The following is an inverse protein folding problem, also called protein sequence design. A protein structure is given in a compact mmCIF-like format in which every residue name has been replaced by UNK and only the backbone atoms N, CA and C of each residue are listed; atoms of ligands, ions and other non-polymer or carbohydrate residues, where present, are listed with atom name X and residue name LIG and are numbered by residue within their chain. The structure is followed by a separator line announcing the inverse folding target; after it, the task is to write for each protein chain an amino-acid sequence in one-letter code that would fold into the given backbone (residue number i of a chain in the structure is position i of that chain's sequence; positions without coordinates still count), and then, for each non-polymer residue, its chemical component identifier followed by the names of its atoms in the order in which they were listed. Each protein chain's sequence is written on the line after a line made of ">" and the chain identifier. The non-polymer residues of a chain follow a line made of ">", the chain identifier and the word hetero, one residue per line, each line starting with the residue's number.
data_IF_703727182622
#
_entry.id   IF_703727182622
#
_cell.length_a   1.000
_cell.length_b   1.000
_cell.length_c   1.000
_cell.angle_alpha   90.00
_cell.angle_beta   90.00
_cell.angle_gamma   90.00
#
_symmetry.space_group_name_H-M   'P 1'
#
loop_
_entity.id
_entity.type
_entity.pdbx_description
1 polymer ?
#
# COMPACT_ATOMS: atom_id res chain seq x y z
N UNK A 1 13.99 15.90 13.85
CA UNK A 1 14.73 15.48 12.55
C UNK A 1 15.28 14.23 13.44
N UNK A 2 14.00 12.84 13.67
CA UNK A 2 14.34 11.66 13.70
C UNK A 2 14.58 11.00 12.21
N UNK A 3 16.31 10.93 12.79
CA UNK A 3 17.06 9.47 11.69
C UNK A 3 16.38 8.21 11.96
N UNK A 4 15.96 8.22 11.02
CA UNK A 4 14.78 6.66 10.81
C UNK A 4 16.23 5.54 10.46
N UNK A 5 16.92 5.02 11.18
CA UNK A 5 18.31 4.36 10.96
C UNK A 5 17.62 3.47 10.37
N UNK A 6 18.61 2.99 8.94
CA UNK A 6 18.20 1.43 8.02
C UNK A 6 17.79 0.27 8.46
N UNK A 7 18.37 0.04 10.03
CA UNK A 7 17.83 -1.44 10.74
C UNK A 7 16.08 -1.14 10.88
N UNK A 8 15.38 -0.01 11.09
CA UNK A 8 14.20 0.15 11.34
C UNK A 8 12.75 -0.11 10.39
N UNK A 9 13.71 -0.26 9.06
CA UNK A 9 13.26 -0.43 7.64
C UNK A 9 12.51 -1.80 7.18
N UNK A 10 14.23 -2.70 7.91
CA UNK A 10 14.20 -3.88 7.84
C UNK A 10 13.19 -4.64 8.99
N UNK A 11 12.73 -3.66 9.77
CA UNK A 11 11.81 -4.69 10.85
C UNK A 11 10.30 -4.46 10.72
N UNK A 12 10.05 -3.68 9.82
CA UNK A 12 8.16 -3.18 9.18
C UNK A 12 8.03 -4.06 7.52
N UNK A 13 9.20 -5.02 7.26
CA UNK A 13 8.40 -5.55 5.95
C UNK A 13 8.62 -7.16 6.34
N UNK A 14 6.90 -7.70 6.05
CA UNK A 14 7.06 -9.09 6.19
C UNK A 14 7.33 -9.72 4.41
N UNK A 15 8.05 -10.93 4.50
CA UNK A 15 7.94 -11.92 3.79
C UNK A 15 6.02 -12.49 3.18
N UNK A 16 5.77 -12.20 2.74
CA UNK A 16 4.65 -12.90 2.29
C UNK A 16 4.86 -14.38 2.13
N UNK A 17 3.51 -15.79 2.59
CA UNK A 17 3.73 -16.91 2.24
C UNK A 17 3.99 -17.22 0.87
N UNK A 18 2.68 -16.36 0.02
CA UNK A 18 2.33 -17.18 -1.21
C UNK A 18 1.59 -16.04 -1.54
N UNK A 19 1.83 -16.06 -2.87
CA UNK A 19 1.14 -14.96 -4.97
C UNK A 19 -0.37 -14.84 -3.80
N UNK A 20 -1.11 -16.25 -3.77
CA UNK A 20 -2.43 -16.51 -3.37
C UNK A 20 -2.71 -15.50 -2.55
N UNK A 21 -2.34 -15.39 -1.51
CA UNK A 21 -2.49 -15.28 -0.28
C UNK A 21 -3.08 -14.12 0.00
N UNK A 22 -1.51 -12.94 -0.78
CA UNK A 22 -1.72 -11.63 -1.17
C UNK A 22 -2.60 -11.53 -2.02
N UNK A 23 -3.10 -11.82 -3.13
CA UNK A 23 -4.10 -11.28 -4.20
C UNK A 23 -5.49 -12.16 -3.76
N UNK A 24 -5.79 -12.68 -2.49
CA UNK A 24 -7.11 -12.46 -1.91
C UNK A 24 -7.25 -11.66 -0.90
N UNK A 25 -6.18 -11.28 -0.11
CA UNK A 25 -6.14 -10.35 0.50
C UNK A 25 -6.47 -8.83 -0.11
N UNK A 26 -5.56 -8.90 -1.13
CA UNK A 26 -5.71 -7.40 -2.45
C UNK A 26 -7.59 -7.45 -2.22
N UNK A 27 -7.97 -8.87 -3.04
CA UNK A 27 -9.51 -8.94 -3.03
C UNK A 27 -10.26 -8.39 -2.16
N UNK A 28 -10.28 -9.01 -0.91
CA UNK A 28 -10.87 -9.06 -0.32
C UNK A 28 -10.72 -7.43 0.16
N UNK A 29 -9.82 -6.70 0.05
CA UNK A 29 -10.35 -5.11 0.67
C UNK A 29 -10.84 -4.46 -0.63
N UNK A 30 -10.17 -4.67 -2.03
CA UNK A 30 -11.12 -4.02 -3.28
C UNK A 30 -12.08 -4.23 -3.81
N UNK A 31 -13.03 -5.39 -3.06
CA UNK A 31 -14.35 -6.12 -3.32
C UNK A 31 -15.09 -5.35 -2.62
N UNK A 32 -14.52 -4.90 -1.31
CA UNK A 32 -15.64 -4.67 -0.44
C UNK A 32 -16.13 -3.08 -0.81
N UNK A 33 -15.08 -2.28 -1.56
CA UNK A 33 -15.69 -0.91 -1.27
C UNK A 33 -15.73 -0.37 -3.24
N UNK A 34 -15.21 -1.01 -4.22
CA UNK A 34 -15.07 -1.13 -5.42
C UNK A 34 -16.08 -2.23 -6.19
N UNK A 35 -16.38 -3.25 -5.57
CA UNK A 35 -17.46 -4.05 -6.21
C UNK A 35 -17.34 -4.73 -7.60
N UNK A 36 -18.24 -4.26 -8.41
CA UNK A 36 -18.25 -4.85 -9.70
C UNK A 36 -17.00 -3.55 -10.85
N UNK A 37 -16.48 -2.97 -10.28
CA UNK A 37 -16.14 -1.59 -11.29
C UNK A 37 -14.74 -2.76 -10.75
N UNK A 38 -14.45 -3.05 -9.51
CA UNK A 38 -12.81 -3.96 -9.51
C UNK A 38 -12.86 -5.47 -10.69
N UNK A 39 -14.06 -5.95 -10.09
CA UNK A 39 -14.79 -7.28 -10.99
C UNK A 39 -14.04 -7.36 -12.28
N UNK A 40 -14.29 -5.96 -13.04
CA UNK A 40 -14.51 -5.91 -14.27
C UNK A 40 -12.78 -5.35 -14.74
N UNK A 41 -12.27 -4.91 -13.60
CA UNK A 41 -10.54 -4.51 -14.14
C UNK A 41 -9.49 -5.67 -13.27
N UNK A 42 -10.51 -6.53 -12.66
CA UNK A 42 -9.34 -7.69 -12.03
C UNK A 42 -8.80 -8.22 -12.88
N UNK A 43 -8.64 -9.27 -13.59
CA UNK A 43 -7.83 -10.06 -14.71
C UNK A 43 -7.24 -9.14 -15.48
N UNK A 44 -7.53 -7.93 -16.19
CA UNK A 44 -6.25 -7.04 -16.81
C UNK A 44 -5.57 -6.02 -15.61
N UNK A 45 -6.06 -6.15 -14.66
CA UNK A 45 -5.08 -5.74 -13.58
C UNK A 45 -4.05 -6.88 -13.28
N UNK A 46 -4.35 -8.33 -13.10
CA UNK A 46 -3.05 -8.96 -12.77
C UNK A 46 -2.69 -9.26 -14.13
N UNK A 47 -2.84 -9.31 -14.90
CA UNK A 47 -2.33 -9.68 -16.33
C UNK A 47 -1.10 -8.86 -16.51
N UNK A 48 -1.38 -7.17 -16.71
CA UNK A 48 -0.25 -6.39 -16.44
C UNK A 48 0.56 -6.47 -15.51
N UNK A 49 0.83 -6.72 -14.47
CA UNK A 49 1.35 -6.77 -13.00
C UNK A 49 2.25 -8.01 -13.65
N UNK A 50 1.72 -9.25 -14.18
CA UNK A 50 2.48 -10.44 -14.71
C UNK A 50 3.27 -10.39 -15.84
N UNK A 51 2.79 -9.46 -16.70
CA UNK A 51 3.12 -9.33 -17.58
C UNK A 51 4.41 -8.70 -17.49
N UNK A 52 4.58 -7.88 -16.74
CA UNK A 52 5.87 -7.11 -16.37
C UNK A 52 6.85 -7.24 -15.50
N UNK A 53 6.62 -8.38 -14.18
CA UNK A 53 7.44 -8.88 -13.41
C UNK A 53 7.24 -10.61 -13.07
N UNK A 54 6.40 -11.19 -14.06
CA UNK A 54 6.24 -12.51 -13.76
C UNK A 54 5.92 -13.23 -12.58
N UNK A 55 5.09 -12.74 -12.29
CA UNK A 55 4.14 -13.06 -10.54
C UNK A 55 4.81 -14.50 -10.15
N UNK A 56 4.64 -15.27 -10.58
CA UNK A 56 5.34 -16.67 -10.57
C UNK A 56 6.40 -16.60 -9.60
N UNK A 57 7.80 -15.64 -10.72
CA UNK A 57 9.08 -16.36 -10.03
C UNK A 57 9.02 -14.68 -9.32
N UNK A 58 7.93 -14.04 -8.26
CA UNK A 58 8.33 -13.05 -7.53
C UNK A 58 8.44 -13.25 -6.09
N UNK A 59 9.22 -12.84 -5.42
CA UNK A 59 9.45 -12.47 -3.54
C UNK A 59 8.90 -11.62 -3.96
N UNK A 60 7.58 -12.13 -2.53
CA UNK A 60 6.57 -11.09 -2.24
C UNK A 60 7.00 -10.31 -1.02
N UNK A 61 6.57 -8.93 -1.00
CA UNK A 61 7.43 -8.05 0.69
C UNK A 61 6.07 -7.26 1.32
N UNK A 62 4.96 -7.48 2.46
CA UNK A 62 4.50 -6.28 2.79
C UNK A 62 5.54 -5.37 3.33
N UNK A 63 5.03 -4.11 3.63
CA UNK A 63 5.65 -3.59 3.81
C UNK A 63 4.24 -2.15 4.67
N UNK A 64 3.82 -2.82 6.60
CA UNK A 64 3.10 -1.81 7.05
C UNK A 64 4.08 -0.53 7.89
N UNK A 65 4.09 0.68 7.43
CA UNK A 65 3.97 1.83 7.88
C UNK A 65 3.25 1.90 9.91
N UNK A 66 4.34 1.61 10.75
CA UNK A 66 3.43 1.44 12.04
C UNK A 66 2.91 2.57 12.08
N UNK A 67 1.44 2.59 12.53
CA UNK A 67 0.38 3.40 13.10
C UNK A 67 0.43 4.76 13.63
N UNK A 68 2.08 4.34 14.86
CA UNK A 68 2.36 5.19 15.63
C UNK A 68 3.53 6.43 14.87
N UNK A 69 4.03 6.58 13.71
CA UNK A 69 5.13 7.13 13.05
C UNK A 69 4.41 7.71 11.91
N UNK A 70 3.29 7.30 11.30
CA UNK A 70 2.64 7.45 9.93
C UNK A 70 2.16 8.95 10.15
N UNK A 71 2.60 10.56 9.21
CA UNK A 71 2.39 11.28 9.17
C UNK A 71 0.91 11.32 8.43
N UNK A 72 0.54 9.94 7.43
CA UNK A 72 -0.29 9.42 6.91
C UNK A 72 -1.57 8.65 7.40
N UNK A 73 -1.25 8.44 8.90
CA UNK A 73 -1.94 7.84 9.81
C UNK A 73 -2.99 8.81 9.93
N UNK A 74 -3.78 9.36 9.00
CA UNK A 74 -5.07 10.27 8.80
C UNK A 74 -6.24 9.67 9.33
N UNK A 75 -7.24 10.30 10.43
CA UNK A 75 -8.04 9.61 10.64
C UNK A 75 -9.23 9.70 9.65
N UNK A 76 -9.47 8.04 9.68
CA UNK A 76 -10.68 7.67 8.99
C UNK A 76 -9.73 7.01 7.76
N UNK A 77 -8.47 6.27 7.77
CA UNK A 77 -7.96 4.63 6.69
C UNK A 77 -8.69 4.15 7.11
N UNK A 78 -9.59 3.14 6.52
CA UNK A 78 -10.33 1.86 6.83
C UNK A 78 -8.92 0.90 6.46
N UNK A 79 -8.70 0.93 5.64
CA UNK A 79 -7.54 -0.13 5.11
C UNK A 79 -6.52 0.75 4.26
N UNK A 80 -5.02 0.05 4.48
CA UNK A 80 -4.18 0.19 3.29
C UNK A 80 -3.42 -1.04 3.32
N UNK A 81 -2.59 -1.55 2.19
CA UNK A 81 -1.82 -2.55 1.76
C UNK A 81 -0.64 -1.67 0.77
N UNK A 82 0.65 -1.88 0.80
CA UNK A 82 1.76 -1.77 0.32
C UNK A 82 2.97 -3.25 0.00
N UNK A 83 2.31 -3.76 -1.14
CA UNK A 83 3.05 -4.74 -1.14
C UNK A 83 4.62 -4.34 -2.55
N UNK A 84 5.52 -4.85 -2.29
CA UNK A 84 6.33 -5.36 -3.39
C UNK A 84 6.79 -6.60 -4.29
N UNK A 85 6.26 -6.59 -4.88
CA UNK A 85 6.25 -7.80 -6.16
C UNK A 85 7.95 -7.53 -6.78
N UNK A 86 9.27 -8.26 -6.76
CA UNK A 86 10.33 -8.53 -6.44
C UNK A 86 10.82 -9.87 -7.64
N UNK A 87 11.06 -9.92 -8.58
CA UNK A 87 11.82 -10.58 -9.91
C UNK A 87 13.55 -10.45 -9.36
N UNK A 88 13.89 -11.09 -8.81
CA UNK A 88 15.36 -11.24 -8.43
C UNK A 88 15.83 -11.45 -10.06
N UNK A 89 15.63 -12.03 -10.91
CA UNK A 89 16.08 -12.67 -12.71
C UNK A 89 15.92 -11.30 -13.01
N UNK A 90 15.04 -10.64 -13.08
CA UNK A 90 14.38 -9.44 -14.23
C UNK A 90 15.45 -8.48 -13.37
N UNK A 91 15.69 -8.02 -12.48
CA UNK A 91 16.05 -7.03 -11.27
C UNK A 91 14.71 -5.65 -11.35
N UNK A 92 13.49 -6.43 -11.23
CA UNK A 92 12.79 -5.59 -11.34
C UNK A 92 11.42 -5.38 -9.76
N UNK A 93 11.17 -4.19 -10.05
CA UNK A 93 10.33 -4.39 -8.64
C UNK A 93 9.08 -3.57 -9.20
N UNK A 94 7.81 -4.10 -8.61
CA UNK A 94 6.44 -3.61 -8.65
C UNK A 94 5.99 -3.16 -7.21
N UNK A 95 5.73 -2.13 -6.80
CA UNK A 95 5.32 -1.37 -5.95
C UNK A 95 3.54 -1.50 -6.09
N UNK A 96 3.12 -1.71 -5.45
CA UNK A 96 1.31 -1.95 -5.38
C UNK A 96 0.83 -1.57 -4.31
N UNK A 97 0.22 -0.26 -4.12
CA UNK A 97 -0.02 0.33 -2.68
C UNK A 97 -1.52 0.83 -3.57
N UNK A 98 -2.62 1.03 -1.72
CA UNK A 98 -3.92 1.10 -2.07
C UNK A 98 -3.88 1.34 -1.07
N UNK A 99 -5.04 2.52 -0.55
CA UNK A 99 -5.67 3.03 0.52
C UNK A 99 -7.50 3.23 0.63
N UNK A 100 -7.83 2.61 1.65
CA UNK A 100 -9.53 3.60 1.72
C UNK A 100 -9.54 4.12 2.37
N UNK A 101 -9.89 5.50 2.38
CA UNK A 101 -10.04 6.60 3.59
C UNK A 101 -11.78 6.59 3.61
N UNK A 102 -12.54 6.92 4.79
CA UNK A 102 -13.08 7.58 4.59
C UNK A 102 -13.70 9.07 4.55
N UNK A 103 -14.19 9.24 3.60
CA UNK A 103 -14.18 10.68 2.44
C UNK A 103 -14.88 11.70 3.90
N UNK A 104 -15.60 11.08 4.97
CA UNK A 104 -15.88 12.17 6.11
C UNK A 104 -15.06 12.78 6.95
N UNK A 105 -13.73 12.52 6.95
CA UNK A 105 -12.59 12.45 7.01
C UNK A 105 -11.00 12.98 6.47
N UNK A 106 -11.60 12.68 5.34
CA UNK A 106 -10.71 13.18 4.36
C UNK A 106 -10.78 14.88 4.12
N UNK A 107 -12.07 15.55 4.57
CA UNK A 107 -12.26 16.98 4.64
C UNK A 107 -11.55 17.09 5.86
N UNK A 108 -10.68 16.81 6.81
CA UNK A 108 -9.96 17.39 8.09
C UNK A 108 -8.67 17.88 7.61
N UNK A 109 -8.29 17.60 6.53
CA UNK A 109 -6.64 18.21 6.05
C UNK A 109 -7.41 19.79 6.18
N UNK A 110 -7.57 20.57 7.35
CA UNK A 110 -7.09 21.79 7.67
C UNK A 110 -6.21 22.30 6.67
N UNK A 111 -6.17 23.18 5.83
CA UNK A 111 -5.01 23.60 5.20
C UNK A 111 -3.77 24.01 6.09
N UNK A 112 -2.78 24.04 5.98
CA UNK A 112 -1.75 24.10 6.99
C UNK A 112 -1.67 26.00 6.99
N UNK A 113 -2.95 26.70 7.96
CA UNK A 113 -2.90 27.85 8.18
C UNK A 113 -1.48 27.96 9.00
N UNK A 114 -0.06 28.05 8.31
CA UNK A 114 0.61 28.97 9.17
C UNK A 114 -0.38 30.34 9.60
N UNK A 115 -0.33 30.21 11.12
CA UNK A 115 -0.55 30.99 12.16
C UNK A 115 0.22 31.95 11.96
N UNK A 116 0.16 33.40 11.06
CA UNK A 116 1.21 33.86 11.03
C UNK A 116 1.65 34.74 12.62
N UNK A 117 2.87 34.12 13.01
CA UNK A 117 3.48 34.85 13.70
C UNK A 117 3.57 36.19 12.93
N UNK A 118 2.71 37.28 13.73
CA UNK A 118 3.16 38.69 13.47
C UNK A 118 2.52 39.41 14.92
N UNK A 119 3.22 39.30 15.72
CA UNK A 119 3.32 40.40 16.69
C UNK A 119 2.98 40.09 18.16
#
# INVERSE_FOLDING_TARGET
>A
MHHLNQTTIFLKQSKEPSLQWVMNSIHANLSALAGDQYQAIRQPLWSAVDDEVILSECDIYSYNPDLSCDPFGEPGCLWSFNYFFYNKKLKRIVFFTSRAVNSLYAGETLPFSMEDEVY
#
